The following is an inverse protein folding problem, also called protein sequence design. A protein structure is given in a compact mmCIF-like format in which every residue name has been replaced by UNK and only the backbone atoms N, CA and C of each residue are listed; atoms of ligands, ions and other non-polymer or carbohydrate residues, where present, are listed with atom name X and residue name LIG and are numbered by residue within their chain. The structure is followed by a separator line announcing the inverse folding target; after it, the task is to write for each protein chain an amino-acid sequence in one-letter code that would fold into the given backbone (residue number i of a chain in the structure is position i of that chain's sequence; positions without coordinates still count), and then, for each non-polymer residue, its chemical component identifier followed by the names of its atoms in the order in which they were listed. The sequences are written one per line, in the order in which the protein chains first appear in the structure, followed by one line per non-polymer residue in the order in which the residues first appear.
data_IF_573892220845
#
_entry.id   IF_573892220845
#
_cell.length_a   1.000
_cell.length_b   1.000
_cell.length_c   1.000
_cell.angle_alpha   90.00
_cell.angle_beta   90.00
_cell.angle_gamma   90.00
#
_symmetry.space_group_name_H-M   'P 1'
#
loop_
_entity.id
_entity.type
_entity.pdbx_description
1 polymer ?
#
# COMPACT_ATOMS: atom_id res chain seq x y z
N UNK A 1 -1.83 -48.53 24.02
CA UNK A 1 -0.62 -47.70 22.80
C UNK A 1 -1.34 -46.60 22.30
N UNK A 2 -1.93 -45.41 22.86
CA UNK A 2 -2.32 -44.72 22.13
C UNK A 2 -2.44 -43.09 22.42
N UNK A 3 -1.42 -43.17 23.53
CA UNK A 3 -0.92 -41.58 23.96
C UNK A 3 0.30 -41.21 22.58
N UNK A 4 1.04 -41.71 21.73
CA UNK A 4 1.53 -40.87 20.82
C UNK A 4 1.12 -40.12 19.31
N UNK A 5 -0.28 -40.47 19.37
CA UNK A 5 -1.17 -39.60 18.10
C UNK A 5 -1.31 -38.67 18.54
N UNK A 6 -1.49 -37.98 19.78
CA UNK A 6 -2.01 -36.82 20.30
C UNK A 6 -0.69 -35.70 20.17
N UNK A 7 0.38 -35.97 20.23
CA UNK A 7 1.64 -35.50 20.22
C UNK A 7 2.33 -34.81 19.42
N UNK A 8 1.84 -35.33 18.29
CA UNK A 8 2.19 -34.80 16.39
C UNK A 8 1.11 -33.65 16.53
N UNK A 9 0.12 -33.46 17.01
CA UNK A 9 -0.93 -32.70 16.87
C UNK A 9 -0.59 -30.96 17.62
N UNK A 10 -0.05 -31.05 18.34
CA UNK A 10 0.89 -30.28 18.86
C UNK A 10 1.70 -29.29 18.56
N UNK A 11 2.61 -29.99 17.38
CA UNK A 11 3.56 -29.48 16.53
C UNK A 11 3.09 -28.94 15.35
N UNK A 12 1.89 -28.80 15.01
CA UNK A 12 1.30 -28.28 13.91
C UNK A 12 0.74 -26.92 14.20
N UNK A 13 0.52 -26.63 15.20
CA UNK A 13 0.10 -24.95 15.82
C UNK A 13 0.86 -24.03 16.35
N UNK A 14 2.14 -24.30 16.00
CA UNK A 14 3.46 -22.90 15.99
C UNK A 14 4.21 -22.57 14.97
N UNK A 15 3.66 -22.66 13.48
CA UNK A 15 4.21 -22.23 12.55
C UNK A 15 3.13 -21.70 11.61
N UNK A 16 1.74 -21.78 12.03
CA UNK A 16 0.88 -20.92 11.62
C UNK A 16 0.59 -19.95 11.98
N UNK A 17 1.26 -18.86 13.13
CA UNK A 17 2.10 -17.83 13.62
C UNK A 17 2.08 -17.08 12.34
N UNK A 18 1.44 -17.05 10.64
CA UNK A 18 1.13 -15.80 10.49
C UNK A 18 0.54 -14.36 11.32
N UNK A 19 1.97 -13.30 11.98
CA UNK A 19 2.04 -12.56 12.59
C UNK A 19 1.48 -11.94 11.61
N UNK A 20 -0.30 -11.69 11.20
CA UNK A 20 -1.01 -11.04 10.16
C UNK A 20 0.12 -9.32 9.93
N UNK A 21 -0.11 -9.10 8.92
CA UNK A 21 1.16 -8.59 8.58
C UNK A 21 0.91 -6.78 9.35
N UNK A 22 1.45 -6.16 9.98
CA UNK A 22 1.44 -4.70 10.43
C UNK A 22 1.75 -4.13 9.11
N UNK A 23 1.36 -4.08 8.26
CA UNK A 23 1.57 -3.18 6.92
C UNK A 23 1.08 -2.03 7.59
N UNK A 24 1.89 -1.01 6.61
CA UNK A 24 1.50 0.20 6.48
C UNK A 24 1.69 1.20 7.68
N UNK A 25 2.41 1.00 9.06
CA UNK A 25 3.28 2.05 9.16
C UNK A 25 3.99 2.48 8.13
N UNK A 26 3.37 3.98 6.93
CA UNK A 26 3.75 4.25 5.48
C UNK A 26 4.16 5.39 6.66
N UNK A 27 6.01 5.28 6.47
CA UNK A 27 6.88 7.16 6.71
C UNK A 27 6.16 7.69 6.82
N UNK A 28 6.75 8.75 7.90
CA UNK A 28 6.12 9.75 8.91
C UNK A 28 6.67 10.93 7.97
N UNK A 29 6.97 10.90 6.67
CA UNK A 29 7.56 11.66 5.29
C UNK A 29 6.72 11.53 4.30
N UNK A 30 6.02 12.38 3.54
CA UNK A 30 5.13 11.91 2.70
C UNK A 30 6.33 11.81 1.32
N UNK A 31 5.40 11.51 -0.18
CA UNK A 31 6.15 11.43 -1.16
C UNK A 31 6.43 12.88 -1.88
N UNK A 32 7.37 12.98 -2.59
CA UNK A 32 7.44 14.22 -4.00
C UNK A 32 6.45 13.31 -4.66
N UNK A 33 6.14 14.24 -5.88
CA UNK A 33 5.64 14.45 -6.98
C UNK A 33 5.55 14.00 -7.21
N UNK A 34 6.97 13.04 -8.05
CA UNK A 34 7.73 12.09 -8.67
C UNK A 34 7.65 10.54 -8.22
N UNK A 35 7.69 10.72 -6.94
CA UNK A 35 7.61 9.53 -6.38
C UNK A 35 6.27 9.26 -6.46
N UNK A 36 5.66 9.56 -5.89
CA UNK A 36 4.48 9.32 -5.94
C UNK A 36 3.73 8.96 -7.18
N UNK A 37 4.02 9.63 -8.28
CA UNK A 37 3.87 9.16 -9.99
C UNK A 37 4.38 7.52 -9.57
N UNK A 38 5.35 7.53 -9.65
CA UNK A 38 5.61 5.99 -10.11
C UNK A 38 5.48 5.17 -9.23
N UNK A 39 4.83 5.36 -7.55
CA UNK A 39 4.27 4.08 -6.79
C UNK A 39 2.86 4.05 -7.40
N UNK A 40 2.13 5.37 -7.83
CA UNK A 40 1.02 4.76 -8.73
C UNK A 40 0.89 3.67 -9.84
N UNK A 41 1.97 4.15 -10.82
CA UNK A 41 2.24 3.29 -11.79
C UNK A 41 2.39 2.23 -11.68
N UNK A 42 3.44 1.60 -10.82
CA UNK A 42 4.18 0.59 -10.59
C UNK A 42 2.65 -0.54 -9.64
N UNK A 43 1.95 0.35 -8.82
CA UNK A 43 0.69 -0.36 -7.95
C UNK A 43 -0.79 -0.55 -8.93
N UNK A 44 -0.53 0.39 -10.44
CA UNK A 44 -2.01 -0.05 -11.10
C UNK A 44 -1.78 -0.71 -12.33
N UNK A 45 -0.75 -0.24 -12.80
CA UNK A 45 -0.07 -0.80 -14.39
C UNK A 45 -0.47 -0.34 -15.07
N UNK A 46 -1.36 1.04 -14.83
CA UNK A 46 -2.05 2.13 -16.01
C UNK A 46 -0.98 3.29 -16.42
N UNK A 47 -1.89 3.73 -17.32
CA UNK A 47 -1.24 5.14 -17.75
C UNK A 47 -1.66 6.23 -17.00
N UNK A 48 -0.48 6.96 -16.44
CA UNK A 48 -0.99 8.82 -15.81
C UNK A 48 -1.56 9.76 -16.90
N UNK A 49 -2.67 9.62 -16.64
CA UNK A 49 -3.11 11.19 -17.29
C UNK A 49 -2.39 12.32 -17.36
N UNK A 50 -2.91 12.08 -15.40
CA UNK A 50 -2.24 13.99 -14.66
C UNK A 50 -1.94 14.02 -13.47
N UNK A 51 -0.91 14.19 -12.72
CA UNK A 51 -0.70 14.56 -11.60
C UNK A 51 -0.20 15.86 -11.30
N UNK A 52 -0.79 16.16 -10.24
CA UNK A 52 -0.71 17.63 -9.54
C UNK A 52 -0.57 17.82 -8.21
N UNK A 53 -0.19 18.42 -7.43
CA UNK A 53 -0.02 18.67 -5.74
C UNK A 53 -1.14 20.12 -5.75
N UNK A 54 -2.19 19.76 -4.83
CA UNK A 54 -2.62 20.76 -3.98
C UNK A 54 -2.61 20.88 -2.65
N UNK A 55 -2.04 22.10 -2.21
CA UNK A 55 -2.30 22.53 -0.77
C UNK A 55 -3.95 23.00 -0.52
N UNK A 56 -4.64 22.11 0.22
CA UNK A 56 -5.73 22.55 1.43
C UNK A 56 -5.15 22.37 3.00
N UNK A 57 -5.62 23.74 3.46
CA UNK A 57 -5.58 24.10 5.17
C UNK A 57 -4.07 23.21 5.71
N UNK A 58 -3.11 23.90 4.99
CA UNK A 58 -1.24 23.49 5.22
C UNK A 58 -0.82 21.90 5.18
N UNK A 59 -1.95 20.73 4.42
CA UNK A 59 -1.65 19.72 4.06
C UNK A 59 -1.59 19.84 2.60
N UNK A 60 -0.55 19.09 1.99
CA UNK A 60 0.06 18.81 0.73
C UNK A 60 -0.35 17.60 0.09
N UNK A 61 -1.37 17.44 -1.30
CA UNK A 61 -1.59 16.13 -1.27
C UNK A 61 -1.59 15.84 -2.83
N UNK A 62 -0.57 15.35 -3.19
CA UNK A 62 -0.55 14.76 -4.29
C UNK A 62 -1.97 13.89 -4.98
N UNK A 63 -2.46 14.68 -6.18
CA UNK A 63 -3.51 13.79 -7.00
C UNK A 63 -2.89 13.62 -8.06
N UNK A 64 -3.20 12.08 -8.47
CA UNK A 64 -2.78 11.72 -9.53
C UNK A 64 -3.67 10.95 -10.44
N UNK A 65 -4.23 11.58 -11.49
CA UNK A 65 -5.34 10.80 -12.37
C UNK A 65 -4.56 9.24 -13.37
N UNK A 66 -5.11 8.04 -13.02
CA UNK A 66 -4.99 7.36 -13.85
C UNK A 66 -6.13 6.65 -14.46
N UNK A 67 -5.69 6.12 -16.24
CA UNK A 67 -6.09 4.99 -16.66
C UNK A 67 -5.63 3.71 -16.21
N UNK A 68 -6.79 2.96 -15.61
CA UNK A 68 -6.23 1.79 -14.89
C UNK A 68 -6.83 0.39 -16.27
N UNK A 69 -6.14 -0.13 -16.38
CA UNK A 69 -6.40 -1.44 -17.88
C UNK A 69 -7.56 -1.90 -17.59
N UNK A 70 -8.77 -1.74 -17.00
CA UNK A 70 -9.50 -1.80 -16.96
C UNK A 70 -10.76 -1.11 -17.75
N UNK A 71 -10.13 0.30 -18.40
CA UNK A 71 -10.98 1.23 -18.95
C UNK A 71 -11.20 2.36 -18.11
N UNK A 72 -10.61 2.55 -16.82
CA UNK A 72 -11.72 3.46 -15.67
C UNK A 72 -10.61 4.41 -15.51
N UNK A 73 -11.07 5.75 -15.10
CA UNK A 73 -10.24 6.74 -14.48
C UNK A 73 -10.12 6.83 -13.02
N UNK A 74 -9.38 6.60 -12.69
CA UNK A 74 -9.04 6.46 -10.97
C UNK A 74 -8.47 7.59 -10.54
N UNK A 75 -8.77 8.39 -9.30
CA UNK A 75 -7.95 10.06 -8.89
C UNK A 75 -7.12 9.03 -7.74
N UNK A 76 -5.88 8.84 -7.16
CA UNK A 76 -5.34 8.43 -6.55
C UNK A 76 -4.65 9.83 -5.55
N UNK A 77 -4.80 9.82 -4.44
CA UNK A 77 -4.57 10.78 -3.29
C UNK A 77 -3.38 10.51 -2.51
N UNK A 78 -2.43 10.65 -2.14
CA UNK A 78 -1.13 11.04 -1.91
C UNK A 78 0.02 11.73 -1.08
N UNK A 79 -0.35 12.00 0.41
CA UNK A 79 0.21 12.91 1.33
C UNK A 79 1.41 13.10 0.85
N UNK A 80 1.82 14.67 0.47
CA UNK A 80 3.43 14.95 -0.06
C UNK A 80 4.10 15.42 1.33
N UNK A 81 5.30 14.95 0.90
CA UNK A 81 6.30 15.45 2.04
C UNK A 81 6.20 16.96 2.46
N UNK A 82 6.16 17.13 3.70
CA UNK A 82 6.03 18.36 4.17
C UNK A 82 7.60 18.70 4.22
N UNK A 83 7.44 20.27 3.23
CA UNK A 83 8.92 20.56 2.89
C UNK A 83 9.16 21.38 4.03
#
# INVERSE_FOLDING_TARGET
MNKLLISILLLFCASFGSAYAERDGRERGGASLDEAVEQVRERTGGRILSATTKKRNGDRIHRIKVLTPDRKVRVIRIPARRR
#
